data_IF_288898815661
#
_entry.id   IF_288898815661
#
_cell.length_a   1.000
_cell.length_b   1.000
_cell.length_c   1.000
_cell.angle_alpha   90.00
_cell.angle_beta   90.00
_cell.angle_gamma   90.00
#
_symmetry.space_group_name_H-M   'P 1'
#
loop_
_entity.id
_entity.type
_entity.pdbx_description
1 polymer ?
#
# COMPACT_ATOMS: atom_id res chain seq x y z
N UNK A 1 -8.20 18.55 3.47
CA UNK A 1 -7.76 17.12 3.44
C UNK A 1 -6.23 17.18 3.77
N UNK A 2 -6.03 16.83 5.22
CA UNK A 2 -4.57 16.18 5.26
C UNK A 2 -3.96 15.34 4.64
N UNK A 3 -2.93 15.06 4.40
CA UNK A 3 -2.46 13.59 3.79
C UNK A 3 -2.47 12.47 4.82
N UNK A 4 -3.13 11.39 4.41
CA UNK A 4 -2.91 10.14 5.32
C UNK A 4 -2.29 8.98 5.23
N UNK A 5 -2.07 8.46 6.17
CA UNK A 5 -1.22 7.29 6.31
C UNK A 5 -1.74 6.03 7.31
N UNK A 6 -1.81 5.03 6.95
CA UNK A 6 -2.09 3.59 7.92
C UNK A 6 -0.99 2.84 7.65
N UNK A 7 -0.26 2.48 8.93
CA UNK A 7 0.23 1.28 8.83
C UNK A 7 -0.14 0.26 9.73
N UNK A 8 0.02 -1.12 9.00
CA UNK A 8 -1.03 -2.34 9.70
C UNK A 8 0.11 -3.70 9.22
N UNK A 9 -0.61 -4.82 9.35
CA UNK A 9 0.24 -6.14 9.61
C UNK A 9 -0.98 -6.52 8.76
N UNK A 10 -0.29 -7.28 7.78
CA UNK A 10 -1.21 -8.53 7.01
C UNK A 10 -0.25 -9.80 7.42
N UNK A 11 -1.64 -11.08 7.06
CA UNK A 11 -1.14 -12.42 6.77
C UNK A 11 -0.29 -12.96 4.75
N UNK A 12 0.03 -13.23 4.84
CA UNK A 12 0.20 -13.59 3.69
C UNK A 12 -1.12 -14.16 3.07
N UNK A 13 -2.11 -14.62 3.73
CA UNK A 13 -3.03 -14.77 2.94
C UNK A 13 -4.31 -14.00 2.74
N UNK A 14 -4.06 -13.07 3.50
CA UNK A 14 -5.05 -11.63 3.26
C UNK A 14 -4.73 -10.77 2.08
N UNK A 15 -3.42 -11.27 1.27
CA UNK A 15 -2.56 -10.27 0.24
C UNK A 15 -4.05 -10.41 -0.73
N UNK A 16 -4.12 -11.36 -1.09
CA UNK A 16 -5.16 -11.75 -2.72
C UNK A 16 -6.92 -11.09 -1.97
N UNK A 17 -6.83 -11.26 -0.82
CA UNK A 17 -8.64 -10.55 -0.55
C UNK A 17 -8.62 -9.41 -0.55
N UNK A 18 -7.35 -8.49 0.05
CA UNK A 18 -6.97 -6.87 0.06
C UNK A 18 -6.91 -6.37 -1.52
N UNK A 19 -6.51 -7.28 -2.26
CA UNK A 19 -6.29 -6.45 -3.70
C UNK A 19 -7.52 -7.26 -4.67
N UNK A 20 -8.11 -7.79 -3.95
CA UNK A 20 -9.81 -8.17 -4.82
C UNK A 20 -10.56 -6.81 -4.29
N UNK A 21 -10.44 -6.80 -3.56
CA UNK A 21 -10.87 -5.05 -2.39
C UNK A 21 -11.05 -4.26 -3.35
N UNK A 22 -9.57 -3.88 -3.83
CA UNK A 22 -9.54 -2.53 -4.31
C UNK A 22 -10.25 -2.85 -5.79
N UNK A 23 -9.70 -3.62 -5.99
CA UNK A 23 -10.68 -3.83 -7.41
C UNK A 23 -12.24 -3.45 -7.46
N UNK A 24 -12.87 -4.33 -6.49
CA UNK A 24 -14.28 -4.02 -6.27
C UNK A 24 -14.48 -2.90 -5.92
N UNK A 25 -14.12 -2.07 -5.41
CA UNK A 25 -14.62 -0.89 -5.02
C UNK A 25 -13.87 0.46 -6.43
N UNK A 26 -13.67 -0.20 -7.51
CA UNK A 26 -13.58 0.13 -8.53
C UNK A 26 -11.92 1.02 -8.54
N UNK A 27 -10.79 0.32 -8.18
CA UNK A 27 -9.74 1.10 -8.05
C UNK A 27 -8.91 0.34 -9.11
N UNK A 28 -8.38 1.07 -10.43
CA UNK A 28 -7.41 0.21 -10.99
C UNK A 28 -6.29 0.09 -10.01
N UNK A 29 -5.36 -1.06 -10.11
CA UNK A 29 -4.23 -1.38 -9.40
C UNK A 29 -3.09 -1.10 -10.67
N UNK A 30 -2.10 -0.59 -10.08
CA UNK A 30 -0.84 -0.63 -10.78
C UNK A 30 0.67 -0.74 -10.28
N UNK A 31 1.05 -1.34 -11.00
CA UNK A 31 2.33 -1.86 -10.66
C UNK A 31 3.37 -0.58 -9.78
N UNK A 32 4.21 -0.70 -9.06
CA UNK A 32 5.31 0.39 -8.97
C UNK A 32 6.60 1.34 -10.01
N UNK A 33 6.35 0.33 -11.13
CA UNK A 33 7.25 0.92 -12.00
C UNK A 33 7.21 0.41 -13.29
N UNK A 34 7.90 0.55 -14.31
CA UNK A 34 7.43 0.19 -15.92
C UNK A 34 8.47 0.48 -16.69
N UNK A 35 9.14 -0.39 -17.68
CA UNK A 35 10.22 -0.09 -18.39
C UNK A 35 9.87 1.31 -19.63
N UNK A 36 7.88 1.23 -19.63
CA UNK A 36 8.26 2.53 -20.53
C UNK A 36 7.41 3.39 -20.27
N UNK A 37 8.07 4.74 -20.49
CA UNK A 37 7.92 5.82 -19.76
C UNK A 37 6.39 6.84 -20.32
N UNK A 38 5.68 6.96 -19.14
CA UNK A 38 4.37 7.42 -19.73
C UNK A 38 3.43 6.48 -19.24
N UNK A 39 3.51 5.29 -19.24
CA UNK A 39 2.61 3.89 -19.51
C UNK A 39 2.32 3.30 -18.18
N UNK A 40 1.44 3.49 -17.02
CA UNK A 40 1.04 2.56 -16.12
C UNK A 40 0.96 1.18 -16.66
N UNK A 41 1.91 0.16 -15.68
CA UNK A 41 1.34 -0.88 -16.02
C UNK A 41 0.48 -1.81 -14.88
N UNK A 42 -0.58 -2.09 -15.07
CA UNK A 42 -1.78 -3.03 -14.52
C UNK A 42 -1.64 -4.44 -14.31
N UNK A 43 -1.53 -4.47 -12.61
CA UNK A 43 -1.00 -5.37 -11.09
C UNK A 43 -2.21 -6.60 -11.90
N UNK A 44 -1.95 -7.45 -12.49
CA UNK A 44 -2.11 -9.17 -12.57
C UNK A 44 -2.23 -10.19 -11.00
N UNK A 45 -2.94 -9.84 -10.07
CA UNK A 45 -2.68 -10.77 -9.47
C UNK A 45 -2.48 -11.72 -9.26
N UNK A 46 -2.62 -12.70 -10.48
CA UNK A 46 -1.93 -14.57 -10.44
C UNK A 46 -0.92 -14.49 -10.74
N UNK A 47 -0.36 -13.16 -11.57
CA UNK A 47 1.11 -13.15 -12.53
C UNK A 47 2.27 -12.40 -11.16
N UNK A 48 1.33 -11.65 -10.41
CA UNK A 48 2.91 -10.28 -10.09
C UNK A 48 2.64 -10.21 -9.05
N UNK A 49 1.76 -11.33 -8.06
CA UNK A 49 1.95 -10.69 -6.43
C UNK A 49 3.06 -11.69 -5.64
N UNK A 50 4.16 -12.10 -6.03
CA UNK A 50 5.04 -12.95 -5.96
C UNK A 50 6.04 -11.64 -5.86
N UNK A 51 5.90 -11.20 -6.99
CA UNK A 51 7.19 -9.71 -7.34
C UNK A 51 6.91 -8.41 -6.60
N UNK A 52 5.89 -8.36 -6.36
CA UNK A 52 5.53 -6.71 -6.10
C UNK A 52 5.53 -6.39 -4.74
N UNK A 53 6.21 -5.08 -4.79
CA UNK A 53 6.54 -4.17 -2.82
C UNK A 53 5.63 -3.38 -2.76
N UNK A 54 5.46 -2.59 -3.62
CA UNK A 54 4.17 -1.49 -3.77
C UNK A 54 3.56 -1.44 -5.10
N UNK A 55 1.87 -1.10 -4.55
CA UNK A 55 0.91 -0.98 -5.65
C UNK A 55 0.79 0.45 -6.03
N UNK A 56 0.00 0.68 -6.91
CA UNK A 56 -0.56 2.08 -6.62
C UNK A 56 -1.96 2.56 -7.28
N UNK A 57 -2.83 2.76 -6.62
CA UNK A 57 -4.68 2.54 -6.47
C UNK A 57 -4.46 4.24 -6.93
N UNK A 58 -5.91 3.94 -8.11
CA UNK A 58 -6.24 5.30 -8.75
C UNK A 58 -7.60 4.75 -8.91
N UNK A 59 -8.40 5.75 -9.74
CA UNK A 59 -9.68 5.27 -10.36
C UNK A 59 -9.25 5.58 -12.02
N UNK A 60 -9.78 4.72 -13.16
CA UNK A 60 -9.64 5.45 -14.38
C UNK A 60 -9.59 6.61 -14.41
N UNK A 61 -9.87 7.48 -14.19
CA UNK A 61 -9.86 9.15 -14.62
C UNK A 61 -8.58 9.78 -13.79
N UNK A 62 -8.07 9.03 -12.94
CA UNK A 62 -6.99 9.41 -12.32
C UNK A 62 -5.91 8.88 -12.54
N UNK A 63 -5.89 7.86 -14.05
CA UNK A 63 -4.84 7.36 -14.78
C UNK A 63 -3.65 8.01 -15.41
N UNK A 64 -4.26 9.23 -16.05
CA UNK A 64 -3.82 10.55 -16.52
C UNK A 64 -2.85 11.40 -15.89
N UNK A 65 -3.23 11.07 -14.87
CA UNK A 65 -2.39 12.30 -13.62
C UNK A 65 -1.49 11.57 -12.55
N UNK A 66 -0.49 10.38 -13.40
CA UNK A 66 0.20 9.85 -12.53
C UNK A 66 1.37 10.35 -12.93
N UNK A 67 2.32 10.88 -12.16
CA UNK A 67 3.95 11.30 -12.40
C UNK A 67 4.67 10.22 -12.16
N UNK A 68 5.34 10.59 -14.09
CA UNK A 68 6.69 9.09 -13.40
C UNK A 68 8.00 10.04 -13.53
N UNK A 69 8.44 9.10 -12.84
CA UNK A 69 10.16 9.60 -12.53
C UNK A 69 11.60 8.63 -12.96
N UNK A 70 12.08 8.73 -14.14
CA UNK A 70 13.07 8.52 -14.61
C UNK A 70 14.45 7.83 -13.28
N UNK A 71 14.30 6.42 -13.73
CA UNK A 71 15.64 6.15 -12.83
C UNK A 71 16.63 5.60 -13.79
N UNK A 72 17.53 6.93 -14.23
CA UNK A 72 18.84 6.83 -15.25
C UNK A 72 19.41 5.24 -15.40
N UNK A 73 19.98 5.16 -13.98
CA UNK A 73 20.76 3.79 -13.50
C UNK A 73 20.39 2.28 -14.61
N UNK A 74 18.85 2.11 -14.15
CA UNK A 74 18.08 0.98 -14.37
C UNK A 74 17.01 0.96 -15.04
N UNK A 75 17.36 2.03 -16.34
CA UNK A 75 16.56 2.28 -17.45
C UNK A 75 14.66 2.09 -17.07
N UNK A 76 14.24 2.33 -15.52
CA UNK A 76 12.92 2.11 -15.42
C UNK A 76 12.37 3.40 -14.88
N UNK A 77 11.58 3.70 -15.28
CA UNK A 77 10.23 4.74 -14.46
C UNK A 77 9.46 4.17 -13.65
N UNK A 78 9.13 5.20 -12.41
CA UNK A 78 8.64 4.75 -11.30
C UNK A 78 7.28 5.88 -10.89
N UNK A 79 6.26 5.76 -10.43
CA UNK A 79 5.38 6.39 -10.18
C UNK A 79 5.95 7.25 -8.86
N UNK A 80 5.55 8.62 -9.04
CA UNK A 80 6.27 9.76 -8.29
C UNK A 80 5.28 9.61 -7.20
N UNK A 81 4.45 9.04 -6.02
CA UNK A 81 3.61 9.69 -5.05
C UNK A 81 2.79 10.85 -4.51
N UNK A 82 4.76 12.02 -4.62
CA UNK A 82 4.16 13.11 -4.12
C UNK A 82 3.53 14.23 -5.09
N UNK A 83 3.49 13.87 -6.41
CA UNK A 83 3.08 14.35 -7.51
C UNK A 83 2.02 13.59 -8.42
N UNK A 84 1.60 12.36 -8.02
CA UNK A 84 0.08 11.35 -8.78
C UNK A 84 -0.42 11.69 -7.86
N UNK A 85 -2.22 11.41 -8.26
CA UNK A 85 -3.42 11.38 -7.58
C UNK A 85 -3.57 9.75 -7.82
N UNK A 86 -2.57 8.85 -6.66
CA UNK A 86 -2.96 7.76 -6.45
C UNK A 86 -2.62 7.82 -4.81
N UNK A 87 -2.88 6.47 -4.48
CA UNK A 87 -3.18 5.78 -2.62
C UNK A 87 -1.81 4.95 -3.62
N UNK A 88 -0.51 4.71 -2.34
CA UNK A 88 0.73 4.17 -2.31
C UNK A 88 -0.15 2.77 -1.03
N UNK A 89 -0.28 1.76 -1.80
CA UNK A 89 -0.12 0.58 -1.13
C UNK A 89 0.78 -0.14 -1.07
N UNK A 90 2.52 -0.19 0.08
CA UNK A 90 2.87 -1.31 0.51
C UNK A 90 2.22 -2.60 1.40
N UNK A 91 2.28 -3.42 0.31
CA UNK A 91 1.75 -4.93 0.01
C UNK A 91 2.41 -5.29 1.77
N UNK A 92 3.86 -5.47 1.92
CA UNK A 92 3.83 -6.12 3.62
C UNK A 92 3.86 -7.82 3.32
N UNK A 93 3.80 -8.09 4.81
CA UNK A 93 3.47 -9.54 4.00
C UNK A 93 4.62 -10.45 4.54
N UNK A 94 4.87 -11.54 4.25
CA UNK A 94 6.51 -12.00 4.13
C UNK A 94 7.01 -11.53 2.87
N UNK A 95 8.19 -11.38 2.82
CA UNK A 95 9.10 -11.38 1.77
C UNK A 95 9.13 -12.08 0.62
N UNK A 96 9.21 -12.14 -0.60
CA UNK A 96 9.83 -13.50 -1.15
C UNK A 96 10.81 -14.03 -0.46
N UNK A 97 11.00 -15.48 -0.21
CA UNK A 97 12.07 -16.21 0.19
C UNK A 97 11.98 -16.43 2.31
N UNK A 98 10.94 -15.88 2.34
CA UNK A 98 11.22 -15.35 4.07
C UNK A 98 9.70 -15.95 4.74
N UNK A 99 9.06 -17.16 5.18
CA UNK A 99 8.43 -17.33 5.89
C UNK A 99 8.84 -17.06 7.44
N UNK A 100 9.60 -16.22 7.98
CA UNK A 100 10.23 -16.22 9.36
C UNK A 100 9.43 -14.79 9.78
N UNK A 101 9.71 -14.09 8.68
CA UNK A 101 9.05 -12.71 8.78
C UNK A 101 8.29 -11.53 8.37
N UNK A 102 7.29 -11.50 9.09
CA UNK A 102 6.54 -10.66 8.38
C UNK A 102 6.29 -8.96 8.55
N UNK A 103 6.43 -8.40 7.14
CA UNK A 103 6.80 -6.76 7.15
C UNK A 103 5.47 -6.29 7.37
N UNK A 104 5.39 -5.03 8.15
CA UNK A 104 4.51 -4.22 7.81
C UNK A 104 4.29 -3.48 6.58
N UNK A 105 2.60 -3.33 6.54
CA UNK A 105 2.21 -2.54 5.24
C UNK A 105 1.94 -1.50 5.38
N UNK A 106 1.61 -0.70 4.25
CA UNK A 106 0.99 0.79 4.41
C UNK A 106 -0.19 0.89 3.56
N UNK A 107 -1.09 1.82 3.58
CA UNK A 107 -1.68 2.80 3.05
C UNK A 107 -1.19 4.47 2.88
N UNK A 108 -0.78 5.00 1.92
CA UNK A 108 -0.53 6.42 2.20
C UNK A 108 -1.14 6.87 0.62
N UNK A 109 -1.66 8.45 1.17
CA UNK A 109 -1.68 9.39 0.07
C UNK A 109 -1.16 10.92 0.52
N UNK A 110 -0.74 11.61 -0.43
CA UNK A 110 -0.30 13.08 -0.27
C UNK A 110 -1.78 13.63 -0.92
N UNK A 111 -2.09 14.98 0.48
CA UNK A 111 -2.91 15.80 -0.17
C UNK A 111 -2.52 17.17 -0.86
N UNK A 112 -1.18 17.30 -0.48
CA UNK A 112 -0.74 18.78 -0.43
C UNK A 112 0.94 18.07 -0.93
N UNK A 113 1.88 18.82 -1.35
CA UNK A 113 3.31 19.06 -1.65
C UNK A 113 3.84 20.49 -2.19
N UNK A 114 4.98 20.05 -1.85
CA UNK A 114 6.13 21.53 -2.11
C UNK A 114 6.80 21.21 -3.55
N UNK A 115 6.58 22.31 -4.79
CA UNK A 115 7.45 22.53 -6.29
C UNK A 115 8.17 23.44 -5.99
N UNK A 116 8.98 23.88 -5.18
CA UNK A 116 10.13 25.21 -5.73
C UNK A 116 9.56 25.56 -4.30
N UNK A 117 9.22 26.98 -4.17
CA UNK A 117 8.39 27.76 -3.19
C UNK A 117 7.12 27.82 -3.09
N UNK A 118 6.52 27.11 -3.71
CA UNK A 118 5.36 26.79 -4.43
C UNK A 118 4.42 25.93 -3.53
N UNK A 119 3.28 25.70 -2.51
CA UNK A 119 2.40 24.80 -2.20
C UNK A 119 1.12 24.38 -3.13
N UNK A 120 1.44 23.00 -3.50
CA UNK A 120 -0.02 22.86 -4.19
C UNK A 120 -0.57 21.75 -3.96
N UNK A 121 -2.18 22.28 -3.84
CA UNK A 121 -2.73 21.17 -3.28
C UNK A 121 -3.55 20.25 -3.87
N UNK A 122 -3.86 18.63 -4.04
CA UNK A 122 -4.77 18.25 -4.76
C UNK A 122 -5.93 18.62 -4.59
N UNK A 123 -6.43 17.75 -5.84
CA UNK A 123 -7.64 18.42 -6.39
C UNK A 123 -8.94 17.25 -5.47
N UNK A 124 -10.08 17.92 -5.08
CA UNK A 124 -10.92 18.02 -3.94
C UNK A 124 -11.99 16.08 -4.11
N UNK A 125 -12.01 15.90 -5.51
CA UNK A 125 -12.47 14.47 -6.01
C UNK A 125 -11.56 13.43 -5.51
N UNK A 126 -10.38 13.78 -5.91
CA UNK A 126 -9.05 12.55 -5.22
C UNK A 126 -9.38 12.55 -3.89
N UNK A 127 -9.43 13.38 -2.88
CA UNK A 127 -9.13 13.58 -2.20
C UNK A 127 -10.37 13.26 -0.82
N UNK A 128 -11.62 13.38 -1.81
CA UNK A 128 -12.70 12.97 -1.33
C UNK A 128 -13.04 11.01 -1.59
N UNK A 129 -12.22 10.78 -2.71
CA UNK A 129 -12.18 9.68 -2.87
C UNK A 129 -11.57 8.73 -2.23
N UNK A 130 -10.00 9.09 -2.25
CA UNK A 130 -9.15 8.61 -1.24
C UNK A 130 -9.90 8.25 -0.09
N UNK A 131 -10.52 9.16 0.58
CA UNK A 131 -10.63 8.88 2.14
C UNK A 131 -11.78 8.13 2.15
N UNK A 132 -12.56 7.81 1.14
CA UNK A 132 -13.61 6.51 1.22
C UNK A 132 -12.85 5.05 1.39
N UNK A 133 -11.77 5.50 0.45
CA UNK A 133 -11.50 3.79 0.11
C UNK A 133 -10.48 3.73 1.31
N UNK A 134 -9.54 4.76 2.60
CA UNK A 134 -9.12 4.45 3.31
C UNK A 134 -9.84 3.93 4.53
N UNK A 135 -11.58 4.35 4.55
CA UNK A 135 -12.65 4.23 5.70
C UNK A 135 -13.17 2.94 5.58
N UNK A 136 -13.49 2.32 3.91
CA UNK A 136 -13.81 1.07 3.61
C UNK A 136 -12.79 0.25 3.60
N UNK A 137 -11.05 0.41 3.49
CA UNK A 137 -10.33 -0.36 4.00
C UNK A 137 -10.64 -0.72 5.07
N UNK A 138 -10.52 0.42 6.30
CA UNK A 138 -10.19 -0.17 7.47
C UNK A 138 -11.08 -0.61 8.29
N UNK A 139 -12.69 -0.55 7.70
CA UNK A 139 -13.67 -1.18 7.69
C UNK A 139 -13.46 -2.64 8.03
N UNK A 140 -13.23 -2.79 6.80
CA UNK A 140 -13.34 -4.36 6.21
C UNK A 140 -12.00 -5.15 6.84
N UNK A 141 -10.94 -4.88 6.77
CA UNK A 141 -9.67 -5.32 6.77
C UNK A 141 -9.22 -5.14 8.71
N UNK A 142 -9.09 -4.25 8.85
CA UNK A 142 -8.46 -3.79 10.46
C UNK A 142 -9.00 -3.73 11.62
N UNK A 143 -8.10 -4.64 12.34
CA UNK A 143 -8.77 -4.69 13.97
C UNK A 143 -7.35 -3.97 14.38
N UNK A 144 -7.66 -3.83 15.95
CA UNK A 144 -6.81 -3.26 17.00
C UNK A 144 -6.79 -4.28 18.01
N UNK A 145 -5.57 -5.09 18.20
CA UNK A 145 -5.14 -5.90 19.84
C UNK A 145 -4.09 -5.23 20.31
N UNK A 146 -4.48 -4.26 21.28
CA UNK A 146 -3.25 -3.54 21.67
C UNK A 146 -2.22 -5.16 22.65
N UNK A 147 -2.51 -6.24 23.14
CA UNK A 147 -2.00 -7.09 23.58
C UNK A 147 -0.43 -8.09 22.69
N UNK A 148 -1.14 -8.05 21.13
CA UNK A 148 -0.22 -8.16 20.37
C UNK A 148 0.67 -7.27 19.74
N UNK A 149 -0.68 -5.85 19.14
CA UNK A 149 0.12 -4.94 18.15
C UNK A 149 0.07 -3.59 18.38
N UNK A 150 0.22 -3.68 19.95
CA UNK A 150 0.72 -2.51 20.54
C UNK A 150 -0.41 -1.37 20.00
N UNK A 151 0.08 0.01 19.23
CA UNK A 151 -1.05 0.75 18.72
C UNK A 151 -0.81 0.80 17.03
N UNK A 152 -0.57 -0.66 16.69
CA UNK A 152 -0.47 -0.62 15.35
C UNK A 152 -1.71 -1.56 14.88
N UNK A 153 -2.45 -1.42 13.47
CA UNK A 153 -3.41 -2.33 13.10
C UNK A 153 -2.94 -3.33 12.53
N UNK A 154 -4.06 -4.48 12.47
CA UNK A 154 -3.70 -5.74 11.86
C UNK A 154 -5.07 -6.45 11.31
N UNK A 155 -4.52 -7.38 10.51
CA UNK A 155 -5.85 -8.09 10.33
C UNK A 155 -6.42 -9.49 11.27
N UNK A 156 -7.34 -9.78 11.28
CA UNK A 156 -7.92 -11.20 11.93
C UNK A 156 -6.75 -12.52 11.78
N UNK A 157 -6.50 -12.29 10.58
CA UNK A 157 -5.57 -13.55 10.40
C UNK A 157 -4.03 -13.73 10.44
N UNK A 158 -3.75 -12.43 10.64
CA UNK A 158 -2.13 -12.34 11.34
C UNK A 158 -2.55 -12.61 12.85
N UNK A 159 -3.18 -11.95 13.46
CA UNK A 159 -3.81 -12.16 15.07
C UNK A 159 -3.55 -13.66 15.32
N UNK A 160 -4.34 -14.63 14.29
CA UNK A 160 -4.07 -15.88 14.51
C UNK A 160 -2.85 -16.79 14.19
N UNK A 161 -2.18 -15.69 13.14
CA UNK A 161 -0.56 -16.39 12.73
C UNK A 161 0.09 -16.00 14.23
N UNK A 162 0.14 -15.28 14.67
CA UNK A 162 1.13 -14.66 15.61
C UNK A 162 0.82 -15.55 17.11
N UNK A 163 -0.88 -15.96 17.36
CA UNK A 163 -0.95 -16.76 18.64
C UNK A 163 -0.57 -18.10 18.04
N UNK A 164 -0.53 -18.57 16.52
CA UNK A 164 -0.10 -19.87 16.52
C UNK A 164 1.72 -20.13 16.66
N UNK A 165 2.20 -18.99 15.96
CA UNK A 165 3.77 -19.51 15.49
C UNK A 165 4.13 -18.36 16.63
N UNK A 166 3.39 -17.98 17.90
CA UNK A 166 4.58 -17.22 18.51
C UNK A 166 5.24 -16.32 18.56
N UNK A 167 5.38 -15.50 17.32
CA UNK A 167 5.76 -14.48 17.06
C UNK A 167 6.04 -13.27 17.50
N UNK A 168 6.92 -12.02 17.85
CA UNK A 168 7.26 -11.05 18.26
C UNK A 168 7.40 -10.19 17.27
N UNK A 169 6.84 -8.84 17.52
CA UNK A 169 6.97 -8.18 17.18
C UNK A 169 8.06 -7.33 17.39
N UNK A 170 9.28 -6.76 16.37
CA UNK A 170 10.46 -6.30 16.80
C UNK A 170 10.22 -5.10 17.82
N UNK A 171 11.39 -4.36 18.36
CA UNK A 171 10.92 -3.26 19.29
C UNK A 171 10.58 -1.87 18.66
N UNK A 172 11.00 -2.03 17.67
CA UNK A 172 10.84 -0.38 16.45
C UNK A 172 9.71 -1.02 15.71
N UNK A 173 9.03 -2.25 15.71
CA UNK A 173 7.46 -1.90 15.06
C UNK A 173 7.40 -1.99 13.91
N UNK A 174 8.42 -2.84 13.06
CA UNK A 174 8.41 -2.76 11.69
C UNK A 174 8.42 -3.98 10.74
N UNK A 175 8.39 -4.90 12.39
CA UNK A 175 8.51 -6.68 11.42
C UNK A 175 7.73 -7.49 12.80
N UNK A 176 6.62 -8.29 12.66
CA UNK A 176 6.99 -9.94 13.15
C UNK A 176 7.98 -10.93 13.00
N UNK A 177 8.38 -11.70 13.89
CA UNK A 177 9.89 -12.66 13.79
C UNK A 177 9.17 -14.03 14.24
N UNK A 178 9.64 -14.86 13.31
CA UNK A 178 9.46 -16.07 14.12
C UNK A 178 10.12 -16.70 15.17
N UNK A 179 10.06 -17.49 16.74
CA UNK A 179 11.89 -17.51 16.97
C UNK A 179 12.17 -18.50 16.40
#
# INVERSE_FOLDING_TARGET
>A
MNSKQVNFFLAPEDQAEVINFFTEVGCEVVQENTRKSGQPVYFDIKKDLKDAFHLYLCTPEFLETLAFRCLECRQEYYIDILKSNAIEFSIGGFYPYSNKEIHRSRLYFVSRYCEGDSLFQRDEEFLFWADNIFKAFKKAFLVKDKSILRDIYGTRNLINWVNRTRATMTVDGSKFIVP
#
